data_IF_117100386801
#
_entry.id   IF_117100386801
#
_cell.length_a   1.000
_cell.length_b   1.000
_cell.length_c   1.000
_cell.angle_alpha   90.00
_cell.angle_beta   90.00
_cell.angle_gamma   90.00
#
_symmetry.space_group_name_H-M   'P 1'
#
loop_
_entity.id
_entity.type
_entity.pdbx_description
1 polymer ?
#
# COMPACT_ATOMS: atom_id res chain seq x y z
N UNK A 1 31.60 35.55 -29.32
CA UNK A 1 31.43 36.80 -29.16
C UNK A 1 30.07 37.43 -28.47
N UNK A 2 28.92 36.46 -28.75
CA UNK A 2 27.44 36.28 -27.98
C UNK A 2 27.21 35.62 -27.17
N UNK A 3 28.27 34.36 -27.02
CA UNK A 3 28.17 33.26 -26.21
C UNK A 3 28.88 33.96 -24.62
N UNK A 4 29.97 34.32 -24.81
CA UNK A 4 30.97 35.26 -23.73
C UNK A 4 29.60 36.27 -22.83
N UNK A 5 29.06 37.09 -23.80
CA UNK A 5 28.32 37.94 -23.18
C UNK A 5 27.09 38.14 -23.03
N UNK A 6 26.88 36.48 -23.38
CA UNK A 6 25.57 35.92 -22.66
C UNK A 6 25.81 35.48 -21.15
N UNK A 7 27.08 34.62 -20.95
CA UNK A 7 27.63 34.09 -19.55
C UNK A 7 28.47 35.39 -18.81
N UNK A 8 28.28 36.56 -19.26
CA UNK A 8 28.59 37.92 -18.27
C UNK A 8 27.45 38.35 -18.27
N UNK A 9 26.57 38.24 -18.62
CA UNK A 9 25.15 38.78 -18.49
C UNK A 9 24.45 37.90 -17.22
N UNK A 10 24.27 36.35 -17.48
CA UNK A 10 23.92 35.89 -16.77
C UNK A 10 24.60 35.65 -15.26
N UNK A 11 26.17 35.91 -15.41
CA UNK A 11 26.69 36.26 -13.73
C UNK A 11 26.84 37.24 -13.23
N UNK A 12 26.53 38.13 -13.87
CA UNK A 12 26.32 39.54 -13.36
C UNK A 12 25.00 40.42 -12.50
N UNK A 13 23.83 39.56 -13.57
CA UNK A 13 22.48 39.56 -12.83
C UNK A 13 22.33 39.95 -11.23
N UNK A 14 23.32 39.36 -10.95
CA UNK A 14 23.28 39.46 -9.40
C UNK A 14 24.32 40.44 -8.85
N UNK A 15 25.12 41.20 -9.38
CA UNK A 15 26.26 41.66 -8.98
C UNK A 15 25.83 43.37 -8.95
N UNK A 16 24.21 43.60 -8.76
CA UNK A 16 24.04 45.42 -8.78
C UNK A 16 22.34 44.76 -7.28
N UNK A 17 21.99 43.63 -7.23
CA UNK A 17 20.71 42.80 -6.35
C UNK A 17 21.13 43.47 -5.12
N UNK A 18 20.10 44.30 -4.68
CA UNK A 18 20.43 44.29 -2.86
C UNK A 18 20.25 42.56 -2.31
N UNK A 19 20.19 42.26 -1.40
CA UNK A 19 20.24 41.03 -0.87
C UNK A 19 19.23 41.20 -0.38
N UNK A 20 18.30 40.56 -0.80
CA UNK A 20 16.47 40.14 -0.67
C UNK A 20 16.63 39.50 0.73
N UNK A 21 16.18 39.74 1.50
CA UNK A 21 15.69 39.45 3.19
C UNK A 21 14.57 38.38 2.26
N UNK A 22 15.06 36.98 2.41
CA UNK A 22 13.59 36.14 2.12
C UNK A 22 12.60 36.02 3.16
N UNK A 23 11.37 36.05 2.17
CA UNK A 23 9.88 36.16 2.88
C UNK A 23 9.71 35.26 3.75
N UNK A 24 9.91 35.44 5.17
CA UNK A 24 9.65 34.33 5.91
C UNK A 24 8.48 33.85 6.18
N UNK A 25 7.28 34.28 5.58
CA UNK A 25 5.80 33.85 4.86
C UNK A 25 6.03 33.14 3.63
N UNK A 26 7.15 32.70 2.83
CA UNK A 26 7.09 32.19 2.10
C UNK A 26 7.91 30.89 2.36
N UNK A 27 8.85 30.86 3.24
CA UNK A 27 9.83 29.92 4.31
C UNK A 27 8.55 29.06 4.66
N UNK A 28 7.30 29.90 5.56
CA UNK A 28 6.84 29.26 6.41
C UNK A 28 5.59 28.28 5.52
N UNK A 29 5.40 28.69 4.41
CA UNK A 29 4.50 28.43 3.58
C UNK A 29 5.06 26.93 2.72
N UNK A 30 6.36 27.35 2.63
CA UNK A 30 7.37 25.49 2.05
C UNK A 30 7.40 24.59 3.06
N UNK A 31 7.33 25.37 4.57
CA UNK A 31 7.80 24.37 5.62
C UNK A 31 6.00 23.71 5.37
N UNK A 32 5.10 24.37 6.05
CA UNK A 32 3.83 23.89 6.10
C UNK A 32 3.51 22.85 4.85
N UNK A 33 3.75 22.98 3.75
CA UNK A 33 3.63 22.14 2.57
C UNK A 33 4.47 21.05 2.76
N UNK A 34 5.70 21.00 3.05
CA UNK A 34 6.51 19.99 3.56
C UNK A 34 5.77 18.74 4.50
N UNK A 35 5.45 19.75 5.38
CA UNK A 35 4.83 19.12 6.60
C UNK A 35 3.69 18.52 6.58
N UNK A 36 2.90 18.73 5.79
CA UNK A 36 1.45 18.33 5.13
C UNK A 36 1.68 17.35 4.49
N UNK A 37 2.42 16.06 4.91
CA UNK A 37 2.16 15.13 4.11
C UNK A 37 0.65 14.35 4.28
N UNK A 38 0.14 13.66 3.40
CA UNK A 38 -0.98 13.21 3.09
C UNK A 38 -1.17 11.85 4.27
N UNK A 39 -1.83 12.40 5.63
CA UNK A 39 -1.81 11.57 6.47
C UNK A 39 -2.86 11.09 6.44
N UNK A 40 -2.73 9.61 5.80
CA UNK A 40 -3.90 8.93 5.47
C UNK A 40 -5.26 8.84 7.16
N UNK A 41 -6.45 9.18 6.83
CA UNK A 41 -7.05 8.68 8.35
C UNK A 41 -7.23 7.70 8.91
N UNK A 42 -6.70 7.38 9.77
CA UNK A 42 -6.87 6.00 10.16
C UNK A 42 -8.13 5.32 9.84
N UNK A 43 -9.06 5.05 9.66
CA UNK A 43 -10.38 5.13 9.50
C UNK A 43 -9.77 4.41 8.27
N UNK A 44 -9.03 4.73 7.49
CA UNK A 44 -9.00 4.41 6.21
C UNK A 44 -7.55 3.00 6.64
N UNK A 45 -7.23 2.83 7.18
CA UNK A 45 -5.88 2.28 7.93
C UNK A 45 -7.02 0.62 7.93
N UNK A 46 -7.68 1.07 8.89
CA UNK A 46 -8.78 0.09 9.53
C UNK A 46 -9.27 -1.00 8.48
N UNK A 47 -10.30 0.69 7.55
CA UNK A 47 -10.88 -0.48 6.36
C UNK A 47 -9.91 -1.50 5.40
N UNK A 48 -8.79 -0.94 4.65
CA UNK A 48 -7.63 -1.50 4.56
C UNK A 48 -7.96 -2.73 4.72
N UNK A 49 -7.36 -2.41 6.21
CA UNK A 49 -6.99 -4.25 7.03
C UNK A 49 -8.32 -5.06 7.18
N UNK A 50 -9.59 -4.55 7.25
CA UNK A 50 -10.38 -5.20 7.25
C UNK A 50 -11.22 -5.79 6.37
N UNK A 51 -10.76 -5.63 4.59
CA UNK A 51 -10.63 -6.18 3.33
C UNK A 51 -9.55 -7.22 3.35
N UNK A 52 -8.48 -6.52 3.45
CA UNK A 52 -7.54 -7.57 3.83
C UNK A 52 -7.66 -8.96 4.62
N UNK A 53 -8.53 -8.98 5.70
CA UNK A 53 -8.82 -9.83 6.71
C UNK A 53 -9.89 -10.76 5.98
N UNK A 54 -11.19 -10.38 5.79
CA UNK A 54 -12.12 -10.58 4.65
C UNK A 54 -11.85 -11.91 3.79
N UNK A 55 -10.34 -11.33 3.00
CA UNK A 55 -9.89 -12.04 1.50
C UNK A 55 -9.18 -13.18 2.37
N UNK A 56 -8.72 -12.89 3.02
CA UNK A 56 -7.68 -14.04 3.65
C UNK A 56 -8.74 -15.31 4.20
N UNK A 57 -9.61 -15.02 5.24
CA UNK A 57 -10.61 -15.47 5.92
C UNK A 57 -11.21 -16.59 5.00
N UNK A 58 -11.57 -15.94 3.58
CA UNK A 58 -12.51 -16.54 2.56
C UNK A 58 -11.43 -17.56 2.08
N UNK A 59 -10.46 -17.08 1.41
CA UNK A 59 -9.02 -18.66 0.88
C UNK A 59 -8.79 -18.93 1.98
N UNK A 60 -8.74 -19.13 3.18
CA UNK A 60 -8.28 -19.98 4.24
C UNK A 60 -10.04 -20.98 4.50
N UNK A 61 -10.96 -20.61 4.69
CA UNK A 61 -12.25 -21.20 4.30
C UNK A 61 -12.35 -22.07 3.40
N UNK A 62 -12.24 -21.44 1.69
CA UNK A 62 -11.82 -22.45 1.02
C UNK A 62 -11.11 -23.70 0.71
N UNK A 63 -10.12 -23.28 1.29
CA UNK A 63 -8.90 -24.57 1.62
C UNK A 63 -9.28 -25.61 2.60
N UNK A 64 -10.45 -25.83 3.79
CA UNK A 64 -10.29 -26.10 5.23
C UNK A 64 -11.63 -26.89 4.30
N UNK A 65 -13.09 -26.60 4.09
CA UNK A 65 -14.17 -26.75 3.64
C UNK A 65 -13.99 -27.85 2.56
N UNK A 66 -13.28 -27.43 1.29
CA UNK A 66 -12.57 -28.79 0.42
C UNK A 66 -12.07 -29.82 1.14
N UNK A 67 -10.85 -29.68 1.84
CA UNK A 67 -10.74 -30.75 2.70
C UNK A 67 -11.70 -31.24 3.51
N UNK A 68 -12.71 -30.98 4.01
CA UNK A 68 -13.61 -31.86 4.48
C UNK A 68 -14.69 -32.39 4.22
N UNK A 69 -14.96 -31.62 2.73
CA UNK A 69 -16.03 -32.18 1.73
C UNK A 69 -15.08 -33.93 1.57
N UNK A 70 -13.69 -33.37 1.12
CA UNK A 70 -13.13 -35.38 0.29
C UNK A 70 -12.97 -36.14 1.74
N UNK A 71 -12.74 -35.89 2.80
CA UNK A 71 -12.75 -36.54 4.34
C UNK A 71 -13.90 -37.25 4.50
N UNK A 72 -15.43 -36.44 4.37
CA UNK A 72 -16.47 -36.94 4.37
C UNK A 72 -16.59 -38.15 3.38
N UNK A 73 -16.44 -37.83 1.99
CA UNK A 73 -16.78 -39.02 1.01
C UNK A 73 -16.15 -40.32 1.55
N UNK A 74 -14.55 -39.76 1.56
CA UNK A 74 -13.92 -41.03 2.17
C UNK A 74 -14.33 -42.11 3.28
N UNK A 75 -14.84 -41.49 4.29
CA UNK A 75 -15.40 -42.06 5.41
C UNK A 75 -16.86 -42.94 4.97
N UNK A 76 -17.82 -42.02 4.02
CA UNK A 76 -18.98 -43.00 3.61
C UNK A 76 -18.57 -44.29 2.84
N UNK A 77 -17.09 -43.97 1.87
CA UNK A 77 -16.93 -45.37 1.22
C UNK A 77 -16.33 -45.72 2.30
N UNK A 78 -15.40 -45.87 2.94
CA UNK A 78 -14.88 -47.13 3.90
C UNK A 78 -15.67 -47.47 4.66
N UNK A 79 -16.77 -46.50 5.14
CA UNK A 79 -18.13 -47.39 6.06
C UNK A 79 -18.85 -48.01 5.50
N UNK A 80 -19.11 -48.13 3.98
CA UNK A 80 -19.53 -49.16 3.19
C UNK A 80 -19.00 -50.32 3.00
N UNK A 81 -17.86 -49.83 2.32
CA UNK A 81 -17.01 -51.54 2.57
C UNK A 81 -16.27 -52.16 3.65
N UNK A 82 -16.35 -51.43 4.79
CA UNK A 82 -16.29 -52.04 6.34
C UNK A 82 -17.93 -52.88 6.52
N UNK A 83 -18.51 -52.51 6.06
CA UNK A 83 -20.38 -52.97 6.43
C UNK A 83 -20.36 -54.23 5.60
N UNK A 84 -20.22 -54.14 4.38
CA UNK A 84 -20.04 -55.00 3.26
C UNK A 84 -19.31 -56.45 3.68
N UNK A 85 -18.21 -55.79 4.18
CA UNK A 85 -17.31 -57.42 4.32
C UNK A 85 -17.41 -57.34 5.95
N UNK A 86 -18.43 -57.41 6.77
CA UNK A 86 -19.04 -58.17 7.65
C UNK A 86 -20.20 -58.96 7.88
N UNK A 87 -20.47 -59.74 6.52
CA UNK A 87 -21.00 -60.91 5.95
C UNK A 87 -20.26 -62.49 5.76
N UNK A 88 -19.03 -62.29 5.81
CA UNK A 88 -18.60 -63.32 5.41
C UNK A 88 -17.22 -63.28 6.82
#
# INVERSE_FOLDING_TARGET
MEKENWIDAVLNITNGLAPVVPDVRLFLRIQQKIKTQKIVAPSWLWFAAASFAVLISINIKMVFFKSNIEKAGMKSVASSLSNSNQLY
#
